data_IF_392391361583
#
_entry.id   IF_392391361583
#
_cell.length_a   1.000
_cell.length_b   1.000
_cell.length_c   1.000
_cell.angle_alpha   90.00
_cell.angle_beta   90.00
_cell.angle_gamma   90.00
#
_symmetry.space_group_name_H-M   'P 1'
#
loop_
_entity.id
_entity.type
_entity.pdbx_description
1 polymer ?
#
# COMPACT_ATOMS: atom_id res chain seq x y z
N UNK A 1 -5.34 -3.05 -6.88
CA UNK A 1 -3.82 -2.33 -6.69
C UNK A 1 -3.79 -1.19 -7.57
N UNK A 2 -4.06 -1.02 -8.55
CA UNK A 2 -3.76 0.19 -9.89
C UNK A 2 -4.43 0.93 -9.67
N UNK A 3 -6.13 0.79 -9.20
CA UNK A 3 -7.59 1.72 -8.67
C UNK A 3 -7.03 2.91 -7.49
N UNK A 4 -5.83 2.51 -6.88
CA UNK A 4 -5.59 3.31 -5.54
C UNK A 4 -4.30 4.10 -6.13
N UNK A 5 -3.70 3.35 -6.94
CA UNK A 5 -2.42 4.43 -7.18
C UNK A 5 -2.64 5.52 -7.96
N UNK A 6 -3.42 5.52 -9.04
CA UNK A 6 -4.20 6.35 -9.72
C UNK A 6 -5.04 6.98 -9.34
N UNK A 7 -5.68 6.80 -8.22
CA UNK A 7 -6.42 7.61 -7.18
C UNK A 7 -5.34 8.22 -6.42
N UNK A 8 -4.47 8.00 -5.71
CA UNK A 8 -3.52 8.36 -4.70
C UNK A 8 -2.06 9.20 -5.54
N UNK A 9 -2.17 9.39 -6.77
CA UNK A 9 -1.24 9.87 -7.69
C UNK A 9 -2.11 11.15 -7.93
N UNK A 10 -3.12 11.22 -8.35
CA UNK A 10 -4.08 12.29 -8.83
C UNK A 10 -4.30 12.99 -7.45
N UNK A 11 -4.78 12.56 -6.58
CA UNK A 11 -4.92 13.25 -5.24
C UNK A 11 -3.97 14.23 -4.65
N UNK A 12 -2.76 13.38 -4.83
CA UNK A 12 -1.54 14.32 -4.36
C UNK A 12 -1.52 15.78 -5.44
N UNK A 13 -1.46 15.58 -6.54
CA UNK A 13 -0.96 16.00 -7.77
C UNK A 13 -2.74 17.52 -7.76
N UNK A 14 -3.76 17.02 -7.16
CA UNK A 14 -4.69 17.82 -7.27
C UNK A 14 -4.73 18.57 -5.93
N UNK A 15 -4.56 18.13 -4.68
CA UNK A 15 -4.35 18.51 -3.55
C UNK A 15 -2.75 19.60 -3.24
N UNK A 16 -1.93 18.97 -3.60
CA UNK A 16 -0.35 19.93 -3.26
C UNK A 16 -0.06 20.40 -4.12
N UNK A 17 -0.32 20.18 -5.72
CA UNK A 17 0.31 20.63 -6.84
C UNK A 17 1.75 19.78 -7.31
N UNK A 18 1.51 18.45 -6.78
CA UNK A 18 2.70 17.65 -6.92
C UNK A 18 3.26 16.93 -7.86
N UNK A 19 4.60 17.28 -8.42
CA UNK A 19 5.21 16.89 -9.81
C UNK A 19 4.82 15.37 -9.85
N UNK A 20 4.95 14.07 -10.99
CA UNK A 20 4.76 12.96 -10.46
C UNK A 20 6.41 12.64 -10.44
N UNK A 21 7.34 13.38 -10.58
CA UNK A 21 8.77 12.77 -9.87
C UNK A 21 8.77 13.25 -8.53
N UNK A 22 7.75 14.07 -7.73
CA UNK A 22 8.05 13.92 -6.42
C UNK A 22 6.84 12.88 -5.41
N UNK A 23 6.56 11.74 -6.29
CA UNK A 23 5.65 10.80 -6.04
C UNK A 23 6.57 9.45 -5.66
N UNK A 24 6.63 8.57 -4.84
CA UNK A 24 6.85 7.05 -4.89
C UNK A 24 6.55 6.34 -4.26
N UNK A 25 6.19 5.18 -4.69
CA UNK A 25 5.53 3.76 -4.05
C UNK A 25 6.59 3.46 -3.25
N UNK A 26 5.81 2.64 -1.88
CA UNK A 26 6.80 1.64 -1.40
C UNK A 26 6.24 0.82 -1.26
N UNK A 27 6.90 -0.32 -1.00
CA UNK A 27 6.08 -1.67 -0.69
C UNK A 27 7.52 -2.81 -0.08
N UNK A 28 6.95 -3.77 0.71
CA UNK A 28 7.38 -5.00 0.49
C UNK A 28 8.22 -5.53 -0.89
N UNK A 29 9.19 -6.13 -0.99
CA UNK A 29 9.91 -6.88 -2.22
C UNK A 29 9.09 -8.26 -1.84
N UNK A 30 8.01 -8.57 -1.28
CA UNK A 30 7.08 -10.13 -1.15
C UNK A 30 5.81 -9.64 -1.97
N UNK A 31 5.71 -8.31 -2.08
CA UNK A 31 4.61 -7.51 -2.62
C UNK A 31 4.28 -8.16 -4.32
N UNK A 32 2.87 -8.84 -4.35
CA UNK A 32 2.21 -9.01 -5.65
C UNK A 32 2.95 -8.37 -7.13
N UNK A 33 3.61 -8.75 -8.07
CA UNK A 33 3.52 -8.21 -9.48
C UNK A 33 2.58 -6.92 -10.05
N UNK A 34 1.95 -7.14 -9.33
CA UNK A 34 0.63 -6.04 -9.84
C UNK A 34 1.07 -4.63 -9.30
N UNK A 35 1.95 -4.50 -8.38
CA UNK A 35 2.47 -3.27 -7.27
C UNK A 35 3.62 -2.64 -8.56
N UNK A 36 4.58 -3.68 -8.84
CA UNK A 36 5.67 -2.87 -9.88
C UNK A 36 4.71 -2.25 -11.31
N UNK A 37 3.74 -3.18 -11.19
CA UNK A 37 3.41 -3.11 -12.81
C UNK A 37 2.38 -1.81 -12.88
N UNK A 38 1.60 -1.59 -11.61
CA UNK A 38 0.82 -0.33 -11.63
C UNK A 38 2.22 0.93 -11.40
N UNK A 39 3.06 0.93 -10.60
CA UNK A 39 4.03 1.58 -10.79
C UNK A 39 4.69 2.08 -11.92
N UNK A 40 4.86 1.60 -12.99
CA UNK A 40 5.38 1.39 -14.33
C UNK A 40 4.14 2.12 -15.33
N UNK A 41 2.99 1.01 -15.31
CA UNK A 41 2.12 1.91 -15.84
C UNK A 41 1.67 3.62 -15.50
N UNK A 42 2.22 3.47 -14.20
CA UNK A 42 1.58 4.99 -14.08
C UNK A 42 2.75 6.19 -13.70
N UNK A 43 4.29 5.43 -14.18
CA UNK A 43 4.96 6.30 -14.51
C UNK A 43 5.40 6.78 -12.89
N UNK A 44 4.83 6.19 -11.68
CA UNK A 44 5.59 6.67 -10.29
C UNK A 44 7.09 5.37 -10.08
N UNK A 45 7.85 6.41 -9.48
CA UNK A 45 9.08 5.45 -8.90
C UNK A 45 9.03 4.75 -8.02
N UNK A 46 9.36 3.63 -7.48
CA UNK A 46 9.52 2.37 -6.42
C UNK A 46 10.22 2.01 -5.81
N UNK A 47 10.44 2.34 -4.53
CA UNK A 47 11.16 0.95 -3.36
C UNK A 47 10.82 0.28 -3.05
N UNK A 48 11.41 -0.66 -3.06
CA UNK A 48 11.20 -2.26 -2.44
C UNK A 48 12.22 -2.65 -1.28
N UNK A 49 10.85 -2.58 -0.17
CA UNK A 49 11.66 -2.62 1.13
C UNK A 49 11.32 -4.00 1.24
N UNK A 50 13.46 -4.60 1.29
CA UNK A 50 13.70 -5.85 2.04
C UNK A 50 12.80 -5.81 3.34
N UNK A 51 12.71 -7.36 3.49
CA UNK A 51 12.00 -8.18 4.56
C UNK A 51 13.07 -9.54 5.19
N UNK A 52 12.71 -9.83 6.75
CA UNK A 52 13.36 -10.44 7.06
C UNK A 52 13.24 -12.07 6.61
N UNK A 53 14.12 -13.17 6.16
CA UNK A 53 13.93 -14.03 5.22
C UNK A 53 13.33 -15.23 6.42
N UNK A 54 13.20 -15.37 7.44
CA UNK A 54 12.65 -16.38 8.24
C UNK A 54 10.84 -15.69 8.68
N UNK A 55 10.89 -14.71 8.78
CA UNK A 55 9.57 -14.14 9.49
C UNK A 55 9.28 -13.30 8.77
N UNK A 56 9.60 -13.15 7.13
CA UNK A 56 9.21 -12.00 6.24
C UNK A 56 8.52 -10.89 6.81
N UNK A 57 9.09 -10.38 7.75
CA UNK A 57 8.58 -9.37 8.39
C UNK A 57 9.38 -7.97 7.51
N UNK A 58 8.40 -6.92 7.73
CA UNK A 58 9.56 -5.90 7.24
C UNK A 58 11.07 -5.40 7.83
N UNK A 59 11.75 -4.68 7.42
CA UNK A 59 13.40 -4.73 8.05
C UNK A 59 13.00 -3.01 8.42
N UNK A 60 12.46 -2.42 9.44
CA UNK A 60 12.42 -1.33 9.80
C UNK A 60 13.10 -0.08 9.71
N UNK A 61 14.83 -0.50 10.07
CA UNK A 61 16.12 0.22 9.70
C UNK A 61 16.20 0.72 8.24
N UNK A 62 16.07 -0.72 7.63
CA UNK A 62 16.24 -0.17 6.01
C UNK A 62 14.94 0.60 5.08
N UNK A 63 13.48 0.39 5.90
CA UNK A 63 12.56 1.11 5.50
C UNK A 63 12.86 2.54 5.61
N UNK A 64 13.15 2.83 6.97
CA UNK A 64 14.08 4.12 7.55
C UNK A 64 14.80 4.68 6.34
N UNK A 65 15.71 4.14 6.33
CA UNK A 65 17.22 4.79 5.42
C UNK A 65 16.43 4.86 4.18
N UNK A 66 15.49 3.98 3.31
CA UNK A 66 14.80 4.22 1.83
C UNK A 66 14.12 5.53 1.71
N UNK A 67 13.26 5.51 3.14
CA UNK A 67 12.46 6.38 3.35
C UNK A 67 13.16 7.73 3.04
N UNK A 68 14.25 8.18 3.85
CA UNK A 68 15.06 9.25 4.48
C UNK A 68 16.15 9.71 2.69
N UNK A 69 16.69 8.58 2.32
CA UNK A 69 17.24 8.89 0.63
C UNK A 69 16.48 8.83 -0.06
N UNK A 70 15.04 8.92 0.14
CA UNK A 70 13.85 9.25 -1.12
C UNK A 70 13.68 10.62 -0.37
N UNK A 71 13.26 11.04 0.82
CA UNK A 71 13.02 12.45 0.76
C UNK A 71 14.59 13.56 0.08
N UNK A 72 15.48 12.67 0.62
CA UNK A 72 16.44 13.62 0.00
C UNK A 72 16.50 14.07 -1.25
N UNK A 73 16.53 13.04 -1.90
CA UNK A 73 15.70 12.63 -3.58
C UNK A 73 15.03 14.02 -3.61
N UNK A 74 13.81 14.53 -3.52
CA UNK A 74 13.30 15.12 -3.48
C UNK A 74 11.98 14.49 -3.49
N UNK A 75 11.90 13.03 -2.72
CA UNK A 75 10.23 12.36 -2.83
C UNK A 75 9.55 13.38 -1.92
N UNK A 76 8.15 13.86 -2.00
CA UNK A 76 7.35 14.12 -0.62
C UNK A 76 6.26 13.63 -0.75
N UNK A 77 5.65 12.96 -1.63
CA UNK A 77 4.28 11.98 -1.17
C UNK A 77 4.38 10.72 -1.48
N UNK A 78 4.11 10.03 -0.39
CA UNK A 78 4.32 8.23 -0.30
C UNK A 78 2.98 7.43 -0.71
N UNK A 79 2.90 6.60 -1.03
CA UNK A 79 2.25 5.57 -1.81
C UNK A 79 2.32 4.67 -1.14
N UNK A 80 1.90 3.83 -0.07
CA UNK A 80 2.33 2.90 0.97
C UNK A 80 1.26 1.92 0.35
N UNK A 81 1.35 0.73 0.41
CA UNK A 81 1.51 -0.57 0.08
C UNK A 81 1.58 -1.64 1.19
N UNK A 82 0.68 -1.85 2.07
CA UNK A 82 0.90 -3.13 3.57
C UNK A 82 0.00 -4.47 2.27
N UNK A 83 0.63 -5.21 2.33
CA UNK A 83 -0.07 -6.62 2.23
C UNK A 83 -0.92 -7.45 3.47
N UNK A 84 -1.89 -7.67 2.82
CA UNK A 84 -2.69 -8.97 4.18
C UNK A 84 -2.36 -9.89 3.46
N UNK A 85 -1.78 -10.74 3.50
CA UNK A 85 -1.18 -12.51 2.56
C UNK A 85 -0.93 -11.86 1.10
N UNK A 86 0.56 -11.96 1.54
CA UNK A 86 1.28 -12.06 0.40
C UNK A 86 1.30 -13.56 -0.77
N UNK A 87 1.27 -13.58 -1.93
CA UNK A 87 0.96 -14.43 -3.02
C UNK A 87 1.26 -15.84 -2.60
N UNK A 88 3.22 -15.77 -2.21
CA UNK A 88 4.38 -16.34 -1.94
C UNK A 88 4.63 -16.99 -0.62
N UNK A 89 4.49 -16.20 0.39
CA UNK A 89 4.26 -16.53 2.09
C UNK A 89 2.85 -16.29 3.09
N UNK A 90 2.07 -16.03 1.67
CA UNK A 90 0.66 -15.67 3.34
C UNK A 90 1.27 -14.51 4.15
N UNK A 91 2.16 -14.17 4.46
CA UNK A 91 3.04 -13.07 5.47
C UNK A 91 1.22 -11.78 5.37
N UNK A 92 1.84 -11.21 6.70
CA UNK A 92 0.78 -10.17 6.60
C UNK A 92 1.71 -8.84 6.97
N UNK A 93 1.73 -7.36 6.39
CA UNK A 93 2.53 -6.54 6.88
C UNK A 93 1.93 -6.38 8.21
N UNK A 94 2.57 -4.97 9.32
CA UNK A 94 2.00 -4.43 9.96
C UNK A 94 2.25 -3.01 9.44
N UNK A 95 0.64 -2.36 9.14
CA UNK A 95 1.07 -1.36 8.25
C UNK A 95 1.46 0.23 9.40
N UNK A 96 1.66 -0.21 11.02
CA UNK A 96 2.25 1.02 12.06
C UNK A 96 3.68 1.08 11.47
N UNK A 97 4.51 0.03 11.43
CA UNK A 97 5.71 -0.18 10.74
C UNK A 97 6.17 0.78 9.67
N UNK A 98 5.19 0.79 8.54
CA UNK A 98 5.11 2.32 8.10
C UNK A 98 4.64 3.46 8.71
N UNK A 99 3.49 3.58 8.99
CA UNK A 99 3.15 4.77 9.29
C UNK A 99 3.68 5.43 10.72
N UNK A 100 4.68 4.71 11.50
CA UNK A 100 5.03 5.27 12.19
C UNK A 100 6.04 6.02 11.85
N UNK A 101 6.96 5.63 10.65
CA UNK A 101 8.41 5.97 10.43
C UNK A 101 8.01 7.35 9.39
N UNK A 102 6.75 7.25 9.01
CA UNK A 102 6.56 8.33 8.21
C UNK A 102 5.80 9.37 8.36
N UNK A 103 5.04 9.28 9.68
CA UNK A 103 4.36 10.16 10.75
C UNK A 103 5.98 11.08 11.47
N UNK A 104 6.97 9.94 11.93
CA UNK A 104 7.77 11.32 12.49
C UNK A 104 8.96 11.91 12.14
N UNK A 105 9.27 11.05 10.79
CA UNK A 105 9.74 12.28 9.30
C UNK A 105 9.03 13.03 9.04
N UNK A 106 7.37 13.46 9.53
CA UNK A 106 6.38 14.23 8.67
C UNK A 106 6.29 14.16 6.62
N UNK A 107 6.13 12.85 6.25
CA UNK A 107 6.20 12.88 5.08
C UNK A 107 4.95 12.11 4.99
N UNK A 108 4.17 13.15 3.69
CA UNK A 108 2.94 12.85 3.48
C UNK A 108 2.30 11.58 2.88
N UNK A 109 1.81 10.54 3.43
CA UNK A 109 1.57 9.56 2.64
C UNK A 109 -0.07 9.15 2.62
N UNK A 110 -0.50 8.07 1.58
CA UNK A 110 -1.38 7.63 1.60
C UNK A 110 -1.18 5.82 1.40
N UNK A 111 -2.03 5.26 2.61
CA UNK A 111 -2.06 3.74 2.50
C UNK A 111 -2.95 2.77 2.29
N UNK A 112 -2.92 2.23 1.41
CA UNK A 112 -3.05 1.23 0.83
C UNK A 112 -3.18 -0.41 1.15
N UNK A 113 -3.98 -1.23 1.07
CA UNK A 113 -4.19 -2.37 1.85
C UNK A 113 -4.37 -3.68 0.52
N UNK A 114 -3.18 -3.85 0.26
CA UNK A 114 -3.46 -5.14 -0.35
C UNK A 114 -3.72 -6.45 -0.39
N UNK A 115 -5.40 -6.81 0.41
CA UNK A 115 -5.59 -7.67 1.28
C UNK A 115 -6.64 -8.93 0.10
N UNK A 116 -6.16 -8.54 -1.45
CA UNK A 116 -6.59 -9.22 -2.51
C UNK A 116 -6.34 -11.32 -2.34
N UNK A 117 -5.57 -11.99 -1.56
CA UNK A 117 -5.18 -12.87 -1.03
C UNK A 117 -6.25 -13.02 0.75
N UNK A 118 -5.46 -12.38 1.47
CA UNK A 118 -6.08 -12.16 2.97
C UNK A 118 -7.95 -11.85 3.40
N UNK A 119 -8.36 -11.06 2.53
CA UNK A 119 -8.87 -9.76 2.81
C UNK A 119 -10.34 -10.57 3.11
N UNK A 120 -10.70 -11.82 3.04
CA UNK A 120 -11.47 -12.41 3.19
C UNK A 120 -11.11 -13.50 4.40
N UNK A 121 -10.39 -13.47 5.20
CA UNK A 121 -9.56 -14.39 5.99
C UNK A 121 -9.03 -14.08 7.35
N UNK A 122 -7.61 -13.16 6.89
CA UNK A 122 -7.30 -12.57 7.87
C UNK A 122 -8.27 -11.38 9.12
N UNK A 123 -9.04 -11.03 8.46
CA UNK A 123 -9.79 -10.53 9.67
C UNK A 123 -10.71 -11.12 10.67
N UNK A 124 -11.33 -12.43 9.86
CA UNK A 124 -12.22 -13.42 11.05
C UNK A 124 -11.38 -13.96 11.74
N UNK A 125 -9.69 -14.45 11.52
CA UNK A 125 -8.97 -14.96 12.20
C UNK A 125 -8.20 -14.03 13.38
N UNK A 126 -8.33 -12.63 12.93
CA UNK A 126 -7.92 -11.75 13.83
C UNK A 126 -8.64 -11.19 14.20
N UNK A 127 -9.40 -10.54 15.32
CA UNK A 127 -10.79 -9.92 15.89
C UNK A 127 -10.13 -8.57 16.00
N UNK A 128 -9.01 -8.69 16.53
CA UNK A 128 -8.14 -7.46 17.35
C UNK A 128 -7.44 -6.49 16.30
N UNK A 129 -7.26 -7.47 14.94
CA UNK A 129 -6.40 -6.75 14.07
C UNK A 129 -7.00 -4.96 13.63
N UNK A 130 -6.04 -4.04 13.65
CA UNK A 130 -6.24 -2.76 13.03
C UNK A 130 -5.77 -2.83 11.70
N UNK A 131 -6.14 -3.93 10.72
CA UNK A 131 -6.06 -3.90 8.96
C UNK A 131 -7.39 -3.16 8.59
N UNK A 132 -7.70 -3.02 8.99
CA UNK A 132 -9.33 -2.54 8.66
C UNK A 132 -9.42 -1.16 8.54
N UNK A 133 -10.72 -0.57 8.70
CA UNK A 133 -11.36 1.16 8.48
C UNK A 133 -11.89 1.72 9.44
N UNK A 134 -11.27 1.24 10.66
CA UNK A 134 -11.24 1.65 12.27
C UNK A 134 -9.92 2.37 12.23
N UNK A 135 -9.09 1.89 11.92
CA UNK A 135 -7.65 2.44 11.61
C UNK A 135 -7.83 4.04 10.61
N UNK A 136 -7.69 5.40 11.05
CA UNK A 136 -8.02 6.26 10.25
C UNK A 136 -6.94 6.09 8.97
N UNK A 137 -5.71 5.65 9.17
CA UNK A 137 -4.23 5.86 8.51
C UNK A 137 -4.57 4.97 7.44
N UNK A 138 -5.86 4.36 7.03
CA UNK A 138 -5.64 3.42 6.17
C UNK A 138 -6.85 4.34 5.42
N UNK A 139 -6.25 4.29 3.68
CA UNK A 139 -7.07 5.08 2.78
C UNK A 139 -7.84 4.03 2.08
N UNK A 140 -7.42 2.70 1.40
CA UNK A 140 -8.24 1.89 0.58
C UNK A 140 -7.74 0.53 0.50
N UNK A 141 -8.80 -0.14 0.18
CA UNK A 141 -8.18 -2.00 0.64
C UNK A 141 -8.61 -2.31 -0.87
N UNK A 142 -8.00 -3.02 -1.52
CA UNK A 142 -8.05 -4.75 -2.76
C UNK A 142 -8.81 -5.74 -1.84
N UNK A 143 -9.91 -6.50 -1.86
CA UNK A 143 -10.09 -7.60 -1.73
C UNK A 143 -10.80 -8.35 -3.19
N UNK A 144 -9.85 -9.68 -3.30
CA UNK A 144 -10.30 -10.81 -4.53
C UNK A 144 -11.17 -11.46 -4.47
N UNK A 145 -12.79 -11.48 -4.29
CA UNK A 145 -13.20 -12.54 -3.99
C UNK A 145 -13.30 -13.91 -4.77
N UNK A 146 -12.71 -14.03 -5.75
CA UNK A 146 -12.58 -15.20 -6.76
C UNK A 146 -11.09 -15.94 -5.94
N UNK A 147 -10.37 -15.35 -4.98
CA UNK A 147 -9.74 -16.31 -4.47
C UNK A 147 -9.93 -16.91 -3.38
N UNK A 148 -10.35 -16.69 -2.05
CA UNK A 148 -10.66 -17.27 -0.71
C UNK A 148 -12.09 -17.52 -0.78
N UNK A 149 -13.23 -16.75 -1.57
CA UNK A 149 -14.73 -17.12 -1.84
C UNK A 149 -14.73 -17.86 -2.91
N UNK A 150 -13.89 -18.00 -3.36
CA UNK A 150 -14.16 -18.83 -4.65
C UNK A 150 -15.37 -18.58 -5.58
N UNK A 151 -15.35 -16.82 -5.73
CA UNK A 151 -16.86 -16.68 -6.87
C UNK A 151 -16.21 -16.93 -8.03
N UNK A 152 -16.53 -16.40 -9.16
CA UNK A 152 -16.26 -16.50 -10.50
C UNK A 152 -14.83 -15.38 -10.81
N UNK A 153 -14.27 -15.83 -11.26
CA UNK A 153 -13.07 -15.41 -12.07
C UNK A 153 -12.98 -13.72 -11.84
N UNK A 154 -12.50 -12.73 -11.93
CA UNK A 154 -12.34 -11.56 -12.04
C UNK A 154 -13.09 -10.46 -11.02
N UNK A 155 -13.69 -11.55 -10.03
CA UNK A 155 -14.37 -10.71 -9.15
C UNK A 155 -13.57 -10.32 -8.27
N UNK A 156 -13.22 -8.55 -8.38
CA UNK A 156 -12.29 -7.89 -7.27
C UNK A 156 -13.13 -6.86 -6.98
N UNK A 157 -12.73 -6.67 -5.78
CA UNK A 157 -13.67 -5.23 -5.14
C UNK A 157 -12.38 -4.37 -4.89
N UNK A 158 -12.81 -3.09 -4.92
CA UNK A 158 -11.97 -1.93 -4.03
C UNK A 158 -12.51 -1.22 -3.29
N UNK A 159 -12.19 -0.71 -2.14
CA UNK A 159 -12.82 0.09 -1.43
C UNK A 159 -12.15 1.37 -1.02
N UNK A 160 -12.75 2.49 -0.71
CA UNK A 160 -11.50 3.42 -0.51
C UNK A 160 -12.66 4.70 0.57
N UNK A 161 -11.70 5.24 0.72
CA UNK A 161 -12.43 6.79 1.83
C UNK A 161 -13.38 7.10 1.11
N UNK A 162 -14.52 7.80 1.76
CA UNK A 162 -15.12 9.16 0.96
C UNK A 162 -14.54 10.29 0.35
N UNK A 163 -14.58 10.22 -0.94
CA UNK A 163 -13.66 11.93 -1.71
C UNK A 163 -12.77 11.22 -2.26
N UNK A 164 -12.11 10.15 -2.28
CA UNK A 164 -10.69 9.92 -2.72
C UNK A 164 -11.31 9.29 -4.20
N UNK A 165 -12.39 8.59 -4.51
CA UNK A 165 -12.51 8.12 -5.52
C UNK A 165 -13.32 9.51 -6.53
N UNK A 166 -13.15 10.60 -6.05
CA UNK A 166 -13.34 11.97 -7.23
C UNK A 166 -12.11 12.17 -7.99
N UNK A 167 -10.99 11.96 -7.73
CA UNK A 167 -9.42 11.78 -8.19
C UNK A 167 -9.99 11.03 -9.65
N UNK A 168 -10.33 10.71 -9.85
CA UNK A 168 -10.39 9.49 -11.28
C UNK A 168 -11.95 9.88 -11.72
N UNK A 169 -12.61 10.58 -11.26
CA UNK A 169 -14.15 10.38 -11.81
C UNK A 169 -13.79 11.67 -13.16
#
# INVERSE_FOLDING_TARGET
NIQAFWIYRNYFMNEFDAKLGEIVLVASEDTHYSIPKGANLLQIDRISVPVDFETRAINEEQLEELLLIAKANGKKYFIIVSNMGTTMFGSVDNPETYTSLLERHQLIYKLHIDGAYGGFVYPFNNEKSVINFSNPKISSITIDAHKMLQAPYGTGIFICRKGLIENVL
#
